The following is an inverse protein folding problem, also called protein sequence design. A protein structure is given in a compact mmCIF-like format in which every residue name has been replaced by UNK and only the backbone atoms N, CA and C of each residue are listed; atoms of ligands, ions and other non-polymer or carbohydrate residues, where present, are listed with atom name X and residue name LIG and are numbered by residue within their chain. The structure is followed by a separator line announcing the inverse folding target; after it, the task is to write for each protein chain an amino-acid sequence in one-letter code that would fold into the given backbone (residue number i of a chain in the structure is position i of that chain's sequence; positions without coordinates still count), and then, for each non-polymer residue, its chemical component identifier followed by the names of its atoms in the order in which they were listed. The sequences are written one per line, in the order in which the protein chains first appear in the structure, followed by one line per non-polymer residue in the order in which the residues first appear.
data_IF_664492820112
#
_entry.id   IF_664492820112
#
_cell.length_a   1.000
_cell.length_b   1.000
_cell.length_c   1.000
_cell.angle_alpha   90.00
_cell.angle_beta   90.00
_cell.angle_gamma   90.00
#
_symmetry.space_group_name_H-M   'P 1'
#
loop_
_entity.id
_entity.type
_entity.pdbx_description
1 polymer ?
#
# COMPACT_ATOMS: atom_id res chain seq x y z
N UNK A 1 16.21 10.39 -23.25
CA UNK A 1 14.82 9.86 -21.91
C UNK A 1 14.17 9.17 -22.63
N UNK A 2 14.01 7.66 -22.15
CA UNK A 2 13.19 6.79 -22.23
C UNK A 2 11.83 6.69 -21.71
N UNK A 3 10.42 6.92 -21.95
CA UNK A 3 9.36 7.54 -21.84
C UNK A 3 8.98 6.31 -21.91
N UNK A 4 9.46 5.40 -21.10
CA UNK A 4 8.32 3.37 -20.67
C UNK A 4 7.81 3.27 -20.02
N UNK A 5 6.51 3.14 -20.60
CA UNK A 5 5.17 2.74 -20.07
C UNK A 5 5.19 1.25 -19.65
N UNK A 6 4.91 0.82 -18.25
CA UNK A 6 4.82 -0.76 -18.04
C UNK A 6 4.19 -0.76 -16.59
N UNK A 7 3.00 -1.64 -16.80
CA UNK A 7 2.04 -2.02 -15.99
C UNK A 7 2.57 -3.40 -14.62
N UNK A 8 2.63 -2.66 -13.94
CA UNK A 8 3.00 -3.13 -11.98
C UNK A 8 1.27 -3.91 -11.21
N UNK A 9 1.68 -4.92 -10.91
CA UNK A 9 0.72 -5.50 -10.34
C UNK A 9 0.89 -5.07 -8.79
N UNK A 10 0.24 -4.28 -8.21
CA UNK A 10 -0.11 -4.23 -6.90
C UNK A 10 -1.01 -4.89 -6.17
N UNK A 11 -0.88 -5.38 -5.12
CA UNK A 11 -1.44 -6.71 -3.98
C UNK A 11 -1.59 -6.05 -2.20
N UNK A 12 -2.30 -6.12 -2.12
CA UNK A 12 -2.99 -5.23 -0.15
C UNK A 12 -3.04 -7.19 0.31
N UNK A 13 -2.26 -7.43 1.27
CA UNK A 13 -2.61 -8.51 1.76
C UNK A 13 -3.91 -8.41 2.82
N UNK A 14 -3.49 -7.03 3.22
CA UNK A 14 -4.70 -7.01 4.47
C UNK A 14 -6.43 -6.83 3.81
N UNK A 15 -6.52 -6.17 2.65
CA UNK A 15 -7.85 -6.03 2.14
C UNK A 15 -7.95 -6.93 1.00
N UNK A 16 -7.45 -7.65 0.89
CA UNK A 16 -6.67 -9.28 -0.10
C UNK A 16 -7.42 -8.74 -1.51
N UNK A 17 -6.66 -7.79 -1.59
CA UNK A 17 -7.28 -6.56 -3.30
C UNK A 17 -6.13 -6.67 -4.13
N UNK A 18 -6.04 -6.89 -5.24
CA UNK A 18 -4.68 -6.32 -6.65
C UNK A 18 -5.38 -6.07 -7.28
N UNK A 19 -4.65 -4.88 -7.56
CA UNK A 19 -4.67 -3.82 -8.94
C UNK A 19 -3.92 -3.98 -9.68
N UNK A 20 -4.10 -3.53 -11.17
CA UNK A 20 -3.02 -3.28 -12.08
C UNK A 20 -2.56 -1.87 -12.20
N UNK A 21 -1.53 -1.45 -12.31
CA UNK A 21 -1.31 0.23 -12.14
C UNK A 21 -0.66 0.31 -13.59
N UNK A 22 -1.05 1.00 -14.34
CA UNK A 22 0.22 1.58 -15.71
C UNK A 22 0.54 3.27 -15.42
N UNK A 23 1.88 2.73 -15.19
CA UNK A 23 2.99 3.66 -14.56
C UNK A 23 4.02 3.89 -15.83
N UNK A 24 4.49 5.38 -16.00
CA UNK A 24 5.82 5.57 -16.77
C UNK A 24 6.84 5.16 -15.80
N UNK A 25 8.31 4.93 -16.43
CA UNK A 25 9.20 4.78 -15.18
C UNK A 25 9.92 6.30 -15.32
N UNK A 26 9.56 7.38 -15.52
CA UNK A 26 10.09 8.76 -15.16
C UNK A 26 9.04 9.13 -13.76
N UNK A 27 7.70 8.59 -13.95
CA UNK A 27 6.47 9.10 -12.98
C UNK A 27 7.38 9.04 -11.02
N UNK A 28 6.80 9.63 -10.75
CA UNK A 28 7.16 9.69 -9.48
C UNK A 28 6.26 9.13 -8.70
N UNK A 29 6.53 8.38 -7.47
CA UNK A 29 5.17 7.26 -7.03
C UNK A 29 4.61 8.22 -5.87
N UNK A 30 3.29 8.04 -6.30
CA UNK A 30 2.21 9.04 -5.70
C UNK A 30 2.15 7.73 -4.80
N UNK A 31 2.59 7.69 -3.47
CA UNK A 31 2.02 6.83 -2.53
C UNK A 31 0.31 7.21 -2.21
N UNK A 32 -0.03 8.48 -2.02
CA UNK A 32 -1.38 9.09 -1.62
C UNK A 32 -2.57 8.27 -2.93
N UNK A 33 -2.27 7.97 -3.97
CA UNK A 33 -3.55 7.22 -4.61
C UNK A 33 -3.39 5.67 -4.51
N UNK A 34 -2.31 5.49 -4.35
CA UNK A 34 -1.74 3.71 -4.03
C UNK A 34 -2.65 3.76 -2.50
N UNK A 35 -2.30 4.63 -1.75
CA UNK A 35 -3.05 4.15 -0.28
C UNK A 35 -4.58 4.08 -0.46
N UNK A 36 -5.48 5.19 -1.35
CA UNK A 36 -6.25 5.15 -1.60
C UNK A 36 -7.09 4.13 -2.34
N UNK A 37 -6.39 3.67 -3.26
CA UNK A 37 -6.77 2.36 -4.39
C UNK A 37 -7.10 1.55 -3.36
N UNK A 38 -6.63 1.22 -1.88
CA UNK A 38 -6.47 0.35 -0.94
C UNK A 38 -7.16 0.53 0.53
N UNK A 39 -7.85 2.06 0.41
CA UNK A 39 -8.44 2.02 1.89
C UNK A 39 -7.36 2.36 3.01
N UNK A 40 -6.02 2.56 2.84
CA UNK A 40 -5.25 2.75 3.14
C UNK A 40 -4.77 4.26 3.62
N UNK A 41 -3.64 4.26 5.07
CA UNK A 41 -3.56 5.47 5.45
C UNK A 41 -2.16 5.88 4.81
N UNK A 42 -2.27 7.15 3.76
CA UNK A 42 -0.73 6.96 2.90
C UNK A 42 0.53 7.45 4.32
N UNK A 43 -0.11 7.91 5.40
CA UNK A 43 1.64 7.88 6.35
C UNK A 43 1.93 6.56 6.74
N UNK A 44 1.65 5.55 6.65
CA UNK A 44 1.71 4.11 6.97
C UNK A 44 2.11 2.74 5.75
N UNK A 45 1.94 3.55 4.89
CA UNK A 45 2.21 2.74 3.50
C UNK A 45 4.01 2.56 3.40
N UNK A 46 3.47 1.36 3.10
CA UNK A 46 4.82 0.48 2.72
C UNK A 46 4.50 -0.04 1.62
N UNK A 47 5.99 -0.42 0.59
CA UNK A 47 5.96 -1.14 -0.58
C UNK A 47 6.89 -2.51 -0.40
N UNK A 48 6.65 -3.85 -0.39
CA UNK A 48 7.56 -4.84 0.13
C UNK A 48 8.08 -4.86 1.47
N UNK A 49 7.08 -4.28 2.07
CA UNK A 49 7.65 -3.91 3.69
C UNK A 49 8.35 -2.78 3.91
N UNK A 50 9.07 -2.15 2.75
CA UNK A 50 9.86 -0.43 3.18
C UNK A 50 8.72 0.39 3.13
N UNK A 51 9.36 1.41 3.85
CA UNK A 51 8.77 3.01 4.07
C UNK A 51 9.93 3.23 2.59
N UNK A 52 9.12 4.02 1.89
CA UNK A 52 9.02 4.89 1.29
C UNK A 52 9.42 6.40 1.83
N UNK A 53 10.46 7.32 1.80
CA UNK A 53 10.44 8.81 1.62
C UNK A 53 9.52 9.23 0.99
N UNK A 54 8.90 10.05 1.35
CA UNK A 54 8.14 11.17 0.58
C UNK A 54 7.68 12.56 1.40
N UNK A 55 6.97 12.95 0.34
CA UNK A 55 6.98 14.83 0.96
C UNK A 55 5.55 14.82 1.29
N UNK A 56 5.32 16.34 1.62
CA UNK A 56 4.42 16.80 1.91
C UNK A 56 2.84 16.01 1.53
N UNK A 57 3.05 16.48 -0.01
CA UNK A 57 2.26 15.50 -0.66
C UNK A 57 2.08 14.29 -1.06
N UNK A 58 3.04 13.25 0.01
CA UNK A 58 2.66 12.20 -0.40
C UNK A 58 3.41 11.42 -1.24
N UNK A 59 4.38 12.42 -2.38
CA UNK A 59 4.53 11.70 -3.67
C UNK A 59 6.06 11.73 -2.68
N UNK A 60 6.77 10.63 -3.71
CA UNK A 60 8.14 10.84 -3.43
C UNK A 60 8.83 11.29 -4.20
N UNK A 61 9.69 12.32 -3.71
CA UNK A 61 10.24 13.55 -4.36
C UNK A 61 11.58 13.18 -4.77
N UNK A 62 11.86 11.94 -4.88
CA UNK A 62 13.30 11.93 -4.92
C UNK A 62 13.23 9.95 -6.15
N UNK A 63 12.17 9.34 -5.92
CA UNK A 63 11.80 8.27 -6.11
C UNK A 63 10.57 7.84 -7.18
N UNK A 64 11.51 7.71 -8.28
CA UNK A 64 10.65 7.09 -9.49
C UNK A 64 10.35 5.47 -9.68
N UNK A 65 9.42 5.17 -10.26
CA UNK A 65 8.87 3.72 -10.70
C UNK A 65 10.12 2.95 -11.29
N UNK A 66 11.16 3.74 -11.84
CA UNK A 66 12.12 2.92 -12.38
C UNK A 66 13.20 2.66 -11.37
N UNK A 67 13.36 4.15 -10.37
CA UNK A 67 14.55 3.63 -9.63
C UNK A 67 14.17 2.94 -8.22
N UNK A 68 12.75 2.69 -7.69
CA UNK A 68 12.02 1.53 -6.79
C UNK A 68 12.04 0.23 -7.43
N UNK A 69 11.54 0.03 -8.68
CA UNK A 69 11.78 -1.82 -8.95
C UNK A 69 12.88 -1.72 -9.41
N UNK A 70 14.22 -0.85 -9.54
CA UNK A 70 15.78 -1.13 -9.88
C UNK A 70 16.47 -1.54 -8.06
N UNK A 71 15.71 -1.18 -7.08
CA UNK A 71 15.83 -1.30 -5.92
C UNK A 71 15.50 -2.48 -5.69
N UNK A 72 14.39 -2.86 -5.61
CA UNK A 72 13.71 -4.09 -5.61
C UNK A 72 14.30 -5.16 -6.21
N UNK A 73 14.25 -5.19 -7.26
CA UNK A 73 15.52 -6.08 -8.45
C UNK A 73 16.56 -6.78 -7.88
N UNK A 74 17.09 -5.53 -7.69
CA UNK A 74 18.72 -5.69 -6.67
C UNK A 74 18.74 -6.29 -5.79
N UNK A 75 17.46 -6.70 -4.67
CA UNK A 75 17.43 -6.81 -3.76
C UNK A 75 16.96 -8.04 -3.86
N UNK A 76 16.11 -9.04 -4.55
CA UNK A 76 15.18 -10.39 -4.87
C UNK A 76 14.13 -9.99 -4.48
N UNK A 77 13.83 -8.25 -4.49
CA UNK A 77 12.05 -8.41 -4.05
C UNK A 77 11.63 -8.44 -5.35
N UNK A 78 9.77 -9.05 -5.24
CA UNK A 78 9.09 -8.68 -6.21
C UNK A 78 8.92 -7.27 -6.67
N UNK A 79 8.76 -7.18 -8.38
CA UNK A 79 9.26 -6.00 -8.80
C UNK A 79 7.61 -5.59 -9.27
N UNK A 80 6.62 -6.36 -9.38
CA UNK A 80 5.26 -5.90 -9.72
C UNK A 80 4.77 -6.38 -11.17
N UNK A 81 5.74 -7.10 -11.89
CA UNK A 81 5.97 -7.64 -13.62
C UNK A 81 4.73 -8.41 -13.94
N UNK A 82 4.47 -9.48 -12.78
CA UNK A 82 3.11 -10.41 -13.00
C UNK A 82 2.48 -10.81 -11.80
N UNK A 83 1.74 -12.02 -12.31
CA UNK A 83 1.06 -12.24 -10.86
C UNK A 83 1.54 -13.01 -9.96
N UNK A 84 2.10 -13.47 -9.82
CA UNK A 84 3.68 -14.20 -9.02
C UNK A 84 4.59 -13.20 -8.08
N UNK A 85 4.43 -11.70 -9.09
CA UNK A 85 5.51 -11.22 -8.35
C UNK A 85 5.09 -9.56 -8.04
N UNK A 86 3.55 -9.86 -7.63
CA UNK A 86 3.24 -8.42 -7.54
C UNK A 86 3.76 -7.18 -6.12
N UNK A 87 3.58 -6.23 -6.06
CA UNK A 87 4.14 -5.30 -5.24
C UNK A 87 3.24 -5.54 -4.23
N UNK A 88 3.90 -6.05 -2.99
CA UNK A 88 3.31 -6.42 -1.69
C UNK A 88 2.89 -4.53 -1.04
N UNK A 89 1.37 -4.31 -1.08
CA UNK A 89 1.20 -3.15 -0.49
C UNK A 89 0.63 -3.30 1.04
N UNK A 90 1.34 -2.67 2.02
CA UNK A 90 0.94 -2.74 3.15
C UNK A 90 0.55 -1.19 3.75
N UNK A 91 0.49 -1.60 5.09
CA UNK A 91 -0.18 -0.01 6.00
C UNK A 91 -1.15 -0.18 6.68
N UNK A 92 -2.12 0.62 7.46
CA UNK A 92 -2.70 0.55 8.25
C UNK A 92 -4.19 1.38 7.50
N UNK A 93 -5.05 0.83 8.06
CA UNK A 93 -6.27 1.19 7.03
C UNK A 93 -6.56 2.93 7.31
N UNK A 94 -7.32 3.60 6.85
CA UNK A 94 -7.67 4.45 6.48
C UNK A 94 -8.75 4.58 7.65
N UNK A 95 -8.83 5.42 8.55
CA UNK A 95 -9.95 5.58 9.87
C UNK A 95 -11.12 5.97 8.76
N UNK A 96 -11.39 5.96 7.70
CA UNK A 96 -12.77 6.66 6.82
C UNK A 96 -13.99 6.44 7.86
N UNK A 97 -13.95 7.80 9.00
CA UNK A 97 -14.27 7.66 10.11
C UNK A 97 -16.25 7.29 9.59
N UNK A 98 -16.13 5.98 10.39
CA UNK A 98 -17.09 5.96 11.11
C UNK A 98 -18.02 6.54 11.91
N UNK A 99 -18.76 6.98 11.31
CA UNK A 99 -19.68 7.67 11.97
C UNK A 99 -20.74 6.66 12.64
N UNK A 100 -20.83 6.63 13.83
CA UNK A 100 -21.33 5.55 14.06
C UNK A 100 -20.72 4.22 14.61
N UNK A 101 -19.90 4.44 15.37
CA UNK A 101 -19.68 2.98 16.50
C UNK A 101 -18.87 3.98 17.93
N UNK A 102 -19.63 4.66 18.46
CA UNK A 102 -18.69 4.63 19.87
C UNK A 102 -18.46 4.04 20.51
N UNK A 103 -17.45 3.49 20.50
CA UNK A 103 -16.77 2.25 21.15
C UNK A 103 -15.52 3.00 22.03
N UNK A 104 -15.15 4.20 22.57
CA UNK A 104 -14.14 3.76 23.50
C UNK A 104 -14.30 2.90 24.52
N UNK A 105 -13.38 2.62 25.25
CA UNK A 105 -13.37 1.58 26.37
C UNK A 105 -14.16 0.35 26.27
N UNK A 106 -13.33 -0.82 26.12
CA UNK A 106 -13.04 -1.27 27.73
C UNK A 106 -12.14 -2.62 27.19
N UNK A 107 -11.70 -3.12 27.87
CA UNK A 107 -10.46 -3.80 27.75
C UNK A 107 -10.93 -4.93 28.71
N UNK A 108 -10.97 -6.48 28.42
CA UNK A 108 -11.67 -7.63 28.69
C UNK A 108 -13.26 -7.63 29.67
N UNK A 109 -13.54 -8.42 28.57
CA UNK A 109 -14.62 -9.37 29.55
C UNK A 109 -14.81 -10.46 28.87
N UNK A 110 -14.96 -12.00 28.93
CA UNK A 110 -15.23 -13.12 28.81
C UNK A 110 -16.93 -13.32 29.47
N UNK A 111 -17.85 -13.03 28.44
CA UNK A 111 -19.24 -13.89 28.92
C UNK A 111 -19.54 -14.27 27.98
N UNK A 112 -19.38 -16.25 28.64
CA UNK A 112 -19.78 -17.13 28.30
C UNK A 112 -20.85 -17.48 28.73
N UNK A 113 -22.25 -17.15 28.35
CA UNK A 113 -23.11 -17.84 28.53
C UNK A 113 -24.60 -18.55 27.47
N UNK A 114 -24.70 -19.63 27.76
CA UNK A 114 -25.41 -20.47 27.43
C UNK A 114 -26.51 -20.60 28.31
N UNK A 115 -27.91 -20.65 28.02
CA UNK A 115 -29.03 -21.07 28.64
C UNK A 115 -29.83 -21.92 27.78
N UNK A 116 -30.35 -22.68 28.13
CA UNK A 116 -31.17 -23.64 27.92
C UNK A 116 -31.74 -24.89 28.63
#
# INVERSE_FOLDING_TARGET
MSNKQRIVKLFCPLVSKAVWLVVWDEQRLDLGSIARTFGLDPSTLKLNGHFISRGVDFIASSVTWNSLISFFSARGFSTGKNHQDALIVDGKLTKLGSNNMKSSWDSSLWVISFDH
#
